data_IF_349583809907
#
_entry.id   IF_349583809907
#
_cell.length_a   1.000
_cell.length_b   1.000
_cell.length_c   1.000
_cell.angle_alpha   90.00
_cell.angle_beta   90.00
_cell.angle_gamma   90.00
#
_symmetry.space_group_name_H-M   'P 1'
#
loop_
_entity.id
_entity.type
_entity.pdbx_description
1 polymer ?
#
# COMPACT_ATOMS: atom_id res chain seq x y z
N UNK A 1 -73.37 -68.44 41.27
CA UNK A 1 -72.60 -68.09 41.81
C UNK A 1 -71.79 -66.94 41.26
N UNK A 2 -72.15 -65.56 41.20
CA UNK A 2 -71.65 -64.44 41.30
C UNK A 2 -70.70 -63.39 41.90
N UNK A 3 -69.61 -64.03 41.94
CA UNK A 3 -69.02 -62.55 42.53
C UNK A 3 -68.92 -61.14 42.05
N UNK A 4 -68.86 -59.95 42.92
CA UNK A 4 -68.75 -58.44 42.47
C UNK A 4 -67.56 -57.91 42.45
N UNK A 5 -67.18 -57.37 41.82
CA UNK A 5 -66.09 -56.49 41.33
C UNK A 5 -66.03 -55.57 42.38
N UNK A 6 -65.11 -55.05 43.18
CA UNK A 6 -65.03 -54.31 43.70
C UNK A 6 -64.02 -52.67 42.84
N UNK A 7 -64.40 -51.63 42.50
CA UNK A 7 -63.81 -50.50 41.59
C UNK A 7 -63.35 -49.27 42.72
N UNK A 8 -61.90 -49.27 42.84
CA UNK A 8 -61.82 -48.17 43.29
C UNK A 8 -61.41 -46.94 42.68
N UNK A 9 -62.07 -45.79 42.87
CA UNK A 9 -61.78 -44.69 42.45
C UNK A 9 -60.63 -43.96 42.78
N UNK A 10 -60.12 -43.11 41.71
CA UNK A 10 -58.66 -42.27 41.97
C UNK A 10 -59.17 -41.09 43.20
N UNK A 11 -58.13 -40.88 43.65
CA UNK A 11 -57.98 -39.71 44.38
C UNK A 11 -57.35 -38.56 43.95
N UNK A 12 -57.83 -37.16 43.48
CA UNK A 12 -57.96 -36.55 43.10
C UNK A 12 -56.06 -35.08 43.45
N UNK A 13 -55.41 -35.09 43.12
CA UNK A 13 -54.53 -34.27 43.38
C UNK A 13 -54.68 -32.66 42.86
N UNK A 14 -55.06 -31.82 43.67
CA UNK A 14 -54.88 -30.05 43.77
C UNK A 14 -53.84 -29.50 42.91
N UNK A 15 -53.37 -29.27 41.82
CA UNK A 15 -52.04 -28.51 41.72
C UNK A 15 -52.60 -27.13 42.46
N UNK A 16 -51.44 -26.99 42.91
CA UNK A 16 -51.17 -25.09 43.45
C UNK A 16 -50.49 -24.52 42.64
N UNK A 17 -51.43 -23.50 41.92
CA UNK A 17 -50.27 -22.73 40.80
C UNK A 17 -49.87 -21.87 41.43
N UNK A 18 -48.34 -21.78 41.09
CA UNK A 18 -47.22 -20.63 41.80
C UNK A 18 -46.99 -19.75 40.56
N UNK A 19 -47.66 -18.95 41.11
CA UNK A 19 -47.00 -17.40 39.91
C UNK A 19 -45.89 -17.17 39.46
N UNK A 20 -45.53 -17.40 37.93
CA UNK A 20 -44.24 -17.34 37.35
C UNK A 20 -43.57 -15.59 37.74
N UNK A 21 -42.47 -15.89 38.58
CA UNK A 21 -41.64 -14.99 38.50
C UNK A 21 -41.30 -14.62 37.25
N UNK A 22 -40.84 -13.16 37.10
CA UNK A 22 -40.57 -12.50 35.31
C UNK A 22 -39.19 -12.94 35.80
N UNK A 23 -38.38 -13.63 34.48
CA UNK A 23 -37.00 -13.26 34.42
C UNK A 23 -36.16 -12.49 34.66
N UNK A 24 -34.78 -12.66 35.35
CA UNK A 24 -34.07 -11.28 35.85
C UNK A 24 -33.93 -10.85 34.56
N UNK A 25 -34.05 -9.47 34.39
CA UNK A 25 -33.26 -8.47 33.05
C UNK A 25 -31.67 -8.81 33.30
N UNK A 26 -31.19 -9.41 32.54
CA UNK A 26 -29.62 -9.53 32.41
C UNK A 26 -29.18 -8.10 32.31
N UNK A 27 -28.53 -7.33 33.61
CA UNK A 27 -27.79 -5.88 33.39
C UNK A 27 -26.92 -6.48 32.47
N UNK A 28 -26.97 -5.33 31.04
CA UNK A 28 -26.28 -4.77 30.42
C UNK A 28 -24.79 -4.48 30.62
N UNK A 29 -23.54 -5.29 30.84
CA UNK A 29 -22.07 -5.15 31.65
C UNK A 29 -21.61 -4.42 30.38
N UNK A 30 -21.40 -2.97 30.92
CA UNK A 30 -20.68 -2.15 29.95
C UNK A 30 -19.55 -2.79 29.05
N UNK A 31 -19.12 -2.96 27.45
CA UNK A 31 -18.61 -3.31 27.30
C UNK A 31 -16.94 -3.06 27.57
N UNK A 32 -15.79 -3.56 27.66
CA UNK A 32 -14.73 -3.27 28.03
C UNK A 32 -14.05 -2.56 27.11
N UNK A 33 -12.92 -1.18 27.84
CA UNK A 33 -12.72 -0.26 26.79
C UNK A 33 -11.69 -1.11 26.00
N UNK A 34 -12.02 -0.42 24.49
CA UNK A 34 -10.91 -1.45 23.24
C UNK A 34 -9.76 -0.89 23.57
N UNK A 35 -8.98 -1.80 23.15
CA UNK A 35 -6.96 -1.96 23.83
C UNK A 35 -6.79 -0.89 22.74
N UNK A 36 -5.44 -0.53 22.72
CA UNK A 36 -4.82 0.29 21.78
C UNK A 36 -4.23 -0.04 20.58
N UNK A 37 -4.09 -1.78 20.20
CA UNK A 37 -3.97 -1.90 19.07
C UNK A 37 -5.33 -1.60 18.05
N UNK A 38 -6.73 -1.75 18.64
CA UNK A 38 -8.00 -2.02 18.36
C UNK A 38 -7.87 0.12 17.66
N UNK A 39 -7.34 0.78 19.02
CA UNK A 39 -7.82 2.09 18.47
C UNK A 39 -6.94 2.46 17.41
N UNK A 40 -5.64 1.97 17.23
CA UNK A 40 -4.49 2.30 16.42
C UNK A 40 -4.90 1.53 14.62
N UNK A 41 -5.96 0.98 14.83
CA UNK A 41 -6.37 0.24 13.79
C UNK A 41 -8.07 0.64 13.52
N UNK A 42 -8.57 1.21 14.34
CA UNK A 42 -9.74 2.04 14.10
C UNK A 42 -9.64 3.32 13.69
N UNK A 43 -8.42 4.03 13.93
CA UNK A 43 -8.19 5.19 13.56
C UNK A 43 -7.11 5.38 12.18
N UNK A 44 -6.29 4.18 11.53
CA UNK A 44 -5.71 3.85 10.55
C UNK A 44 -6.78 3.88 9.79
N UNK A 45 -7.81 2.92 9.72
CA UNK A 45 -9.22 2.94 8.82
C UNK A 45 -10.30 4.04 8.75
N UNK A 46 -9.87 5.15 9.69
CA UNK A 46 -10.74 6.21 9.81
C UNK A 46 -10.13 7.52 9.00
N UNK A 47 -8.54 7.86 9.70
CA UNK A 47 -8.12 8.61 8.42
C UNK A 47 -7.01 7.72 6.95
N UNK A 48 -7.27 6.65 6.88
CA UNK A 48 -6.45 6.38 5.50
C UNK A 48 -7.08 7.46 4.75
N UNK A 49 -6.54 7.98 3.57
CA UNK A 49 -6.64 7.90 2.29
C UNK A 49 -6.62 7.41 1.00
N UNK A 50 -7.53 7.49 0.28
CA UNK A 50 -7.54 6.70 -0.64
C UNK A 50 -6.81 7.20 -1.92
N UNK A 51 -6.04 5.88 -2.63
CA UNK A 51 -4.81 6.13 -3.87
C UNK A 51 -6.09 5.13 -4.87
N UNK A 52 -6.25 6.03 -5.44
CA UNK A 52 -7.12 5.61 -7.16
C UNK A 52 -5.79 5.46 -8.14
N UNK A 53 -6.27 4.05 -8.60
CA UNK A 53 -5.37 3.61 -9.94
C UNK A 53 -6.01 3.20 -11.16
N UNK A 54 -6.16 4.14 -11.82
CA UNK A 54 -7.25 3.65 -12.78
C UNK A 54 -6.24 4.22 -14.58
N UNK A 55 -6.63 3.45 -15.50
CA UNK A 55 -5.88 3.70 -17.12
C UNK A 55 -4.50 4.13 -16.83
N UNK A 56 -3.36 3.46 -15.71
CA UNK A 56 -2.15 4.12 -15.77
C UNK A 56 -1.64 5.16 -14.68
N UNK A 57 -2.82 5.44 -14.63
CA UNK A 57 -2.58 7.07 -13.60
C UNK A 57 -3.43 6.67 -11.92
N UNK A 58 -2.35 6.92 -11.20
CA UNK A 58 -2.73 7.62 -9.74
C UNK A 58 -3.12 8.61 -9.86
N UNK A 59 -4.28 9.09 -8.86
CA UNK A 59 -5.00 10.07 -8.02
C UNK A 59 -5.87 9.89 -6.84
N UNK A 60 -6.58 10.60 -6.34
CA UNK A 60 -7.11 10.98 -5.36
C UNK A 60 -6.21 11.56 -4.51
N UNK A 61 -6.73 11.49 -2.37
CA UNK A 61 -6.19 11.99 -1.82
C UNK A 61 -5.02 11.96 -1.61
N UNK A 62 -5.04 10.26 -1.68
CA UNK A 62 -3.35 9.71 -0.98
C UNK A 62 -2.55 10.63 -1.69
N UNK A 63 -2.98 10.36 -3.49
CA UNK A 63 -1.85 10.47 -4.44
C UNK A 63 -1.85 12.72 -3.62
N UNK A 64 -2.88 13.15 -4.15
CA UNK A 64 -2.61 14.49 -3.52
C UNK A 64 -2.08 15.19 -2.43
N UNK A 65 -1.72 14.20 -1.52
CA UNK A 65 -0.81 14.21 -0.18
C UNK A 65 0.22 13.78 -0.29
N UNK A 66 0.46 12.75 -0.76
CA UNK A 66 2.00 12.45 -1.89
C UNK A 66 2.78 13.51 -2.38
N UNK A 67 2.14 14.44 -3.31
CA UNK A 67 2.43 15.72 -4.17
C UNK A 67 2.89 16.73 -3.64
N UNK A 68 2.07 17.06 -2.51
CA UNK A 68 2.23 17.67 -1.37
C UNK A 68 3.22 17.81 -1.20
N UNK A 69 3.52 16.86 -0.34
CA UNK A 69 4.43 16.51 0.69
C UNK A 69 5.72 16.30 0.58
N UNK A 70 6.08 16.25 -1.06
CA UNK A 70 6.92 16.07 -1.80
C UNK A 70 7.20 17.22 -2.39
N UNK A 71 6.55 18.08 -2.67
CA UNK A 71 6.72 19.40 -3.26
C UNK A 71 7.39 20.29 -1.71
N UNK A 72 7.07 20.42 -0.53
CA UNK A 72 7.58 20.78 0.40
C UNK A 72 9.13 19.90 1.18
N UNK A 73 9.35 18.90 0.74
CA UNK A 73 10.36 18.21 0.77
C UNK A 73 11.64 18.51 0.07
N UNK A 74 12.90 18.36 0.38
CA UNK A 74 14.17 18.23 -0.05
C UNK A 74 14.25 17.29 -0.82
N UNK A 75 13.94 16.06 0.14
CA UNK A 75 14.29 14.37 -0.28
C UNK A 75 13.10 13.87 0.27
N UNK A 76 12.28 13.42 -0.93
CA UNK A 76 11.23 12.35 -0.65
C UNK A 76 11.81 10.98 -0.88
N UNK A 77 11.52 10.03 -0.14
CA UNK A 77 11.62 8.84 0.20
C UNK A 77 10.54 7.54 0.24
N UNK A 78 11.00 6.50 -1.45
CA UNK A 78 9.52 5.94 -0.74
C UNK A 78 9.96 4.20 -1.02
N UNK A 79 9.85 3.51 0.17
CA UNK A 79 10.12 2.27 0.23
C UNK A 79 8.78 1.66 -0.62
N UNK A 80 9.22 0.04 -1.14
CA UNK A 80 8.64 -0.51 -1.92
C UNK A 80 8.70 -1.85 -1.84
N UNK A 81 7.74 -2.97 -2.37
CA UNK A 81 8.60 -4.61 -2.79
C UNK A 81 8.31 -4.95 -3.90
N UNK A 82 9.77 -5.73 -3.60
CA UNK A 82 10.43 -6.28 -5.50
C UNK A 82 8.65 -7.20 -5.34
N UNK A 83 9.31 -6.85 -7.23
CA UNK A 83 7.95 -7.72 -8.30
C UNK A 83 6.82 -7.16 -7.81
N UNK A 84 6.51 -5.78 -7.59
CA UNK A 84 5.16 -5.16 -7.45
C UNK A 84 5.54 -4.35 -8.83
N UNK A 85 4.07 -4.54 -10.08
CA UNK A 85 4.42 -3.48 -10.97
C UNK A 85 4.20 -2.37 -10.64
N UNK A 86 2.75 -1.97 -9.61
CA UNK A 86 2.30 -1.05 -9.09
C UNK A 86 3.62 0.28 -8.41
N UNK A 87 4.57 -0.63 -8.17
CA UNK A 87 5.26 0.25 -7.43
C UNK A 87 6.29 1.47 -8.47
N UNK A 88 7.09 0.91 -9.56
CA UNK A 88 7.66 1.88 -9.84
C UNK A 88 6.68 2.29 -11.10
N UNK A 89 5.50 2.18 -11.59
CA UNK A 89 4.45 3.26 -11.97
C UNK A 89 4.42 4.29 -10.87
N UNK A 90 3.90 3.95 -9.37
CA UNK A 90 3.61 5.21 -8.83
C UNK A 90 4.92 6.40 -8.69
N UNK A 91 6.30 5.72 -8.57
CA UNK A 91 7.29 6.04 -8.11
C UNK A 91 7.85 7.35 -9.75
N UNK A 92 7.53 5.83 -10.84
CA UNK A 92 7.80 7.16 -12.24
C UNK A 92 6.50 8.51 -12.21
N UNK A 93 5.44 8.38 -11.75
CA UNK A 93 4.41 9.15 -12.07
C UNK A 93 4.59 10.13 -11.05
N UNK A 94 4.76 10.02 -9.44
CA UNK A 94 5.53 10.79 -8.57
C UNK A 94 7.07 11.44 -9.14
N UNK A 95 7.99 10.84 -9.68
CA UNK A 95 8.82 12.01 -9.65
C UNK A 95 8.66 12.64 -10.77
N UNK A 96 7.89 12.64 -11.48
CA UNK A 96 7.24 13.24 -12.93
C UNK A 96 6.58 14.51 -12.45
N UNK A 97 5.70 14.62 -11.26
CA UNK A 97 4.77 15.13 -10.44
C UNK A 97 5.71 16.80 -9.83
N UNK A 98 6.61 15.78 -9.71
CA UNK A 98 7.89 16.38 -8.52
C UNK A 98 8.69 17.13 -9.43
N UNK A 99 9.21 17.07 -10.67
CA UNK A 99 10.47 16.95 -11.10
C UNK A 99 10.55 19.04 -11.56
N UNK A 100 9.53 19.47 -11.72
CA UNK A 100 8.98 21.06 -11.88
C UNK A 100 9.31 21.90 -10.82
N UNK A 101 9.43 20.91 -9.42
CA UNK A 101 9.31 21.95 -8.08
C UNK A 101 11.18 21.68 -8.01
N UNK A 102 12.04 21.56 -8.63
CA UNK A 102 13.60 21.77 -8.21
C UNK A 102 14.13 19.71 -8.38
N UNK A 103 13.37 18.93 -7.87
CA UNK A 103 14.00 17.80 -8.56
C UNK A 103 14.56 17.34 -9.68
N UNK A 104 16.13 16.92 -9.38
CA UNK A 104 16.60 16.62 -10.74
C UNK A 104 17.59 15.51 -10.68
N UNK A 105 17.62 14.44 -9.50
CA UNK A 105 18.19 13.04 -9.22
C UNK A 105 17.05 12.81 -8.74
N UNK A 106 16.90 11.05 -9.63
CA UNK A 106 16.36 10.04 -9.35
C UNK A 106 17.16 9.04 -8.68
N UNK A 107 17.31 8.21 -7.43
CA UNK A 107 17.91 7.38 -7.01
C UNK A 107 17.09 6.20 -6.67
N UNK A 108 17.73 5.18 -6.86
CA UNK A 108 17.35 3.88 -6.60
C UNK A 108 18.32 3.00 -6.27
N UNK A 109 17.73 1.95 -5.42
CA UNK A 109 18.80 0.66 -4.66
C UNK A 109 19.39 -0.22 -5.69
N UNK A 110 20.51 0.69 -6.54
CA UNK A 110 21.10 -0.38 -6.93
C UNK A 110 22.85 -0.02 -6.69
N UNK A 111 23.69 -0.92 -7.56
CA UNK A 111 25.47 -0.31 -7.25
C UNK A 111 25.68 0.56 -8.30
N UNK A 112 26.69 1.08 -7.91
CA UNK A 112 27.36 2.70 -8.58
C UNK A 112 27.14 2.69 -10.32
N UNK A 113 28.18 1.15 -10.44
CA UNK A 113 28.03 0.98 -11.87
C UNK A 113 26.70 0.50 -12.01
N UNK A 114 26.21 -0.17 -12.16
CA UNK A 114 24.76 -0.14 -12.37
C UNK A 114 24.02 0.89 -12.72
N UNK A 115 23.65 1.98 -11.78
CA UNK A 115 23.34 3.20 -12.01
C UNK A 115 23.61 4.15 -13.13
N UNK A 116 25.00 3.49 -13.09
CA UNK A 116 25.72 4.29 -14.47
C UNK A 116 25.21 3.75 -15.94
N UNK A 117 25.24 2.13 -15.76
CA UNK A 117 24.42 1.53 -16.80
C UNK A 117 23.15 2.30 -17.56
N UNK A 118 22.46 1.90 -16.14
CA UNK A 118 20.91 2.07 -16.08
C UNK A 118 20.53 3.84 -16.80
N UNK A 119 21.04 5.19 -16.12
CA UNK A 119 21.35 6.05 -16.48
C UNK A 119 21.30 5.65 -18.24
N UNK A 120 22.21 5.50 -18.54
CA UNK A 120 22.98 5.53 -20.01
C UNK A 120 21.84 5.02 -20.91
N UNK A 121 21.67 3.72 -20.47
CA UNK A 121 20.07 3.34 -21.41
C UNK A 121 19.03 3.76 -21.40
N UNK A 122 18.64 4.78 -20.17
CA UNK A 122 17.57 5.39 -19.68
C UNK A 122 17.65 6.57 -21.02
N UNK A 123 18.95 7.45 -21.11
CA UNK A 123 18.91 8.15 -22.42
C UNK A 123 18.39 7.98 -23.75
N UNK A 124 18.51 6.58 -24.05
CA UNK A 124 17.92 6.19 -25.10
C UNK A 124 16.39 5.52 -25.33
N UNK A 125 15.71 6.40 -23.85
CA UNK A 125 14.45 6.12 -23.59
C UNK A 125 14.21 4.66 -23.42
N UNK A 126 12.96 3.93 -23.18
CA UNK A 126 12.37 2.53 -22.88
C UNK A 126 13.14 1.93 -23.48
N UNK A 127 13.19 2.38 -25.16
CA UNK A 127 13.75 1.07 -25.66
C UNK A 127 15.46 0.72 -25.03
N UNK A 128 16.31 1.38 -24.86
CA UNK A 128 17.54 1.09 -24.78
C UNK A 128 17.47 0.27 -23.44
N UNK A 129 16.64 0.58 -21.99
CA UNK A 129 15.97 -0.22 -21.10
C UNK A 129 15.87 -1.43 -21.67
N UNK A 130 15.07 -1.44 -22.07
CA UNK A 130 14.60 -3.14 -23.03
C UNK A 130 15.77 -3.74 -23.29
N UNK A 131 16.71 -3.06 -24.14
CA UNK A 131 17.94 -3.52 -24.78
C UNK A 131 18.74 -4.09 -23.51
N UNK A 132 18.97 -3.25 -22.67
CA UNK A 132 19.56 -3.13 -21.16
C UNK A 132 19.12 -4.67 -20.68
N UNK A 133 17.71 -4.89 -20.24
CA UNK A 133 16.85 -6.24 -19.76
C UNK A 133 17.27 -7.59 -20.50
N UNK A 134 17.42 -7.39 -21.75
CA UNK A 134 17.16 -8.52 -22.77
C UNK A 134 19.18 -9.37 -22.75
N UNK A 135 19.90 -8.55 -22.19
CA UNK A 135 21.33 -9.57 -22.00
C UNK A 135 21.41 -9.59 -20.84
N UNK A 136 21.89 -10.97 -20.54
CA UNK A 136 22.21 -11.65 -19.20
C UNK A 136 23.13 -10.78 -18.63
N UNK A 137 22.76 -10.48 -17.45
CA UNK A 137 23.77 -9.57 -16.18
C UNK A 137 23.34 -8.16 -16.73
N UNK A 138 22.72 -7.68 -17.63
CA UNK A 138 22.37 -6.87 -17.87
C UNK A 138 21.22 -6.08 -17.02
N UNK A 139 20.27 -7.11 -16.56
CA UNK A 139 19.53 -6.68 -15.20
C UNK A 139 20.17 -6.03 -14.25
N UNK A 140 19.81 -4.94 -13.35
CA UNK A 140 20.11 -5.23 -11.92
C UNK A 140 19.40 -6.32 -10.68
N UNK A 141 19.88 -6.68 -9.92
CA UNK A 141 19.19 -7.57 -9.31
C UNK A 141 17.53 -7.11 -9.10
N UNK A 142 16.29 -7.69 -8.97
CA UNK A 142 15.07 -7.36 -8.70
C UNK A 142 14.99 -6.01 -9.82
N UNK A 143 15.78 -6.00 -10.90
CA UNK A 143 15.31 -5.32 -12.01
C UNK A 143 14.78 -5.87 -13.32
N UNK A 144 13.76 -6.15 -13.60
CA UNK A 144 13.43 -6.44 -14.92
C UNK A 144 12.24 -6.15 -15.66
N UNK A 145 11.14 -5.69 -14.96
CA UNK A 145 9.78 -5.48 -16.08
C UNK A 145 9.95 -4.29 -16.50
N UNK A 146 8.68 -4.38 -17.06
CA UNK A 146 8.51 -3.43 -18.43
C UNK A 146 8.00 -2.25 -17.49
N UNK A 147 7.47 -2.05 -16.22
CA UNK A 147 7.23 -0.91 -15.58
C UNK A 147 8.42 -0.27 -14.96
N UNK A 148 9.33 -1.19 -14.61
CA UNK A 148 10.65 -0.52 -14.10
C UNK A 148 11.33 0.45 -15.28
N UNK A 149 11.76 -0.17 -16.66
CA UNK A 149 11.90 0.13 -17.89
C UNK A 149 11.16 2.00 -17.60
N UNK A 150 9.88 1.68 -17.89
CA UNK A 150 9.10 3.08 -17.77
C UNK A 150 9.12 4.15 -16.88
N UNK A 151 9.16 3.23 -15.57
CA UNK A 151 9.66 4.09 -14.18
C UNK A 151 11.15 4.89 -14.61
N UNK A 152 12.32 4.36 -14.85
CA UNK A 152 13.16 4.99 -15.49
C UNK A 152 13.57 6.05 -16.74
N UNK A 153 12.82 5.31 -17.77
CA UNK A 153 12.48 6.37 -18.94
C UNK A 153 11.64 7.57 -18.38
N UNK A 154 10.53 7.25 -17.78
CA UNK A 154 9.68 8.84 -17.21
C UNK A 154 10.38 9.46 -16.30
N UNK A 155 11.24 9.03 -15.72
CA UNK A 155 12.13 9.98 -14.44
C UNK A 155 13.08 10.67 -15.24
N UNK A 156 13.39 9.95 -16.29
CA UNK A 156 15.16 10.78 -17.52
C UNK A 156 13.98 11.73 -18.25
N UNK A 157 13.00 11.30 -18.46
CA UNK A 157 12.11 12.46 -19.40
C UNK A 157 11.76 13.56 -18.54
N UNK A 158 11.29 13.48 -17.57
CA UNK A 158 11.28 14.55 -16.78
C UNK A 158 12.19 15.53 -16.56
N UNK A 159 13.65 15.02 -16.18
CA UNK A 159 14.29 15.92 -15.64
C UNK A 159 14.82 16.75 -17.46
N UNK A 160 14.46 17.67 -17.59
CA UNK A 160 14.67 18.76 -19.37
C UNK A 160 16.28 18.80 -19.12
N UNK A 161 17.29 18.37 -20.36
CA UNK A 161 18.30 18.85 -20.79
C UNK A 161 19.57 17.78 -19.97
N UNK A 162 20.33 17.39 -21.13
CA UNK A 162 21.69 17.64 -20.61
C UNK A 162 22.19 19.29 -20.48
N UNK A 163 22.37 19.32 -19.09
CA UNK A 163 22.97 20.32 -18.59
C UNK A 163 24.07 20.93 -19.18
N UNK A 164 24.28 20.99 -20.38
CA UNK A 164 25.37 22.34 -21.03
C UNK A 164 25.13 23.62 -20.82
N UNK A 165 25.14 23.69 -19.26
CA UNK A 165 25.96 24.73 -18.45
C UNK A 165 27.38 24.74 -18.66
N UNK A 166 28.37 25.35 -19.24
CA UNK A 166 29.93 25.14 -18.85
C UNK A 166 29.96 25.13 -17.58
N UNK A 167 30.04 24.23 -16.98
CA UNK A 167 30.94 23.55 -15.35
C UNK A 167 29.59 23.14 -14.47
N UNK A 168 29.90 21.65 -14.25
CA UNK A 168 29.62 20.64 -13.71
C UNK A 168 28.14 20.47 -13.55
N UNK A 169 26.94 19.69 -14.41
CA UNK A 169 26.02 18.74 -13.73
C UNK A 169 25.61 17.54 -14.66
N UNK A 170 26.08 17.02 -14.15
CA UNK A 170 25.99 15.49 -14.30
C UNK A 170 24.46 14.86 -13.72
N UNK A 171 23.42 14.55 -14.24
CA UNK A 171 22.81 13.62 -13.80
C UNK A 171 23.52 12.30 -13.36
N UNK A 172 23.59 12.04 -11.93
CA UNK A 172 24.07 10.60 -11.22
C UNK A 172 22.67 10.31 -10.91
N UNK A 173 22.57 9.13 -11.53
CA UNK A 173 21.38 8.25 -10.62
C UNK A 173 22.90 7.63 -9.11
N UNK A 174 22.52 8.36 -8.23
CA UNK A 174 23.50 8.43 -7.39
C UNK A 174 23.27 6.84 -6.29
N UNK A 175 23.94 5.52 -6.17
CA UNK A 175 23.91 4.33 -5.74
C UNK A 175 24.47 4.75 -4.00
N UNK A 176 23.60 4.93 -3.32
CA UNK A 176 24.19 5.50 -1.59
C UNK A 176 24.28 3.74 -1.11
N UNK A 177 26.64 3.84 -1.07
CA UNK A 177 26.45 2.72 0.17
C UNK A 177 27.51 4.15 0.74
N UNK A 178 27.15 3.79 2.23
CA UNK A 178 27.50 4.77 3.18
C UNK A 178 29.18 5.09 3.09
#
# INVERSE_FOLDING_TARGET
>A
MAFAAYVQAPLAVSQVDVPAQPAPQLEQIPAAPATWVERLTETAKTTALTLNYANGVFSGPAWDKLVAEGRAAQFFLLGEEHGIAENPMLAGQLFEALAPTGYSKFIIEVSPPMAGALDASARKGVAGLIEQFSVRGGEAAFFGMQEEADMLARARAAVKGDGLCSGASTMRLAATAC
#
